data_IF_241679814527
#
_entry.id   IF_241679814527
#
_cell.length_a   1.000
_cell.length_b   1.000
_cell.length_c   1.000
_cell.angle_alpha   90.00
_cell.angle_beta   90.00
_cell.angle_gamma   90.00
#
_symmetry.space_group_name_H-M   'P 1'
#
loop_
_entity.id
_entity.type
_entity.pdbx_description
1 polymer ?
#
# COMPACT_ATOMS: atom_id res chain seq x y z
N UNK A 1 -6.13 9.16 8.18
CA UNK A 1 -6.68 8.14 9.18
C UNK A 1 -5.58 7.58 9.54
N UNK A 2 -4.77 7.05 8.25
CA UNK A 2 -3.44 5.50 8.75
C UNK A 2 -2.76 6.41 10.06
N UNK A 3 -2.34 7.65 9.12
CA UNK A 3 -1.66 8.68 10.00
C UNK A 3 -1.37 9.25 11.55
N UNK A 4 -3.16 9.22 11.67
CA UNK A 4 -3.41 9.31 12.79
C UNK A 4 -3.41 8.26 13.92
N UNK A 5 -4.06 6.86 13.04
CA UNK A 5 -3.83 6.17 13.92
C UNK A 5 -1.86 5.33 14.53
N UNK A 6 -1.10 5.91 13.72
CA UNK A 6 0.48 5.46 13.82
C UNK A 6 1.12 6.55 14.96
N UNK A 7 0.21 8.06 14.64
CA UNK A 7 0.67 9.00 15.52
C UNK A 7 0.80 8.96 17.00
N UNK A 8 -1.20 7.65 17.65
CA UNK A 8 -1.44 7.73 18.43
C UNK A 8 -0.95 5.83 19.13
N UNK A 9 -0.82 5.36 18.09
CA UNK A 9 0.12 3.72 18.26
C UNK A 9 1.29 3.71 18.70
N UNK A 10 2.31 5.53 18.56
CA UNK A 10 3.37 5.44 19.15
C UNK A 10 3.44 4.95 20.57
N UNK A 11 4.12 4.55 21.14
CA UNK A 11 4.72 4.36 22.36
C UNK A 11 3.65 3.24 23.16
N UNK A 12 2.84 3.01 22.51
CA UNK A 12 1.62 2.02 22.86
C UNK A 12 2.06 0.45 22.23
N UNK A 13 2.57 -0.08 20.82
CA UNK A 13 2.67 -1.26 20.58
C UNK A 13 3.63 -1.82 21.56
N UNK A 14 3.45 -2.95 21.60
CA UNK A 14 4.90 -3.28 22.62
C UNK A 14 6.21 -4.07 21.67
N UNK A 15 7.18 -3.36 22.73
CA UNK A 15 8.50 -3.33 21.79
C UNK A 15 9.43 -4.44 20.90
N UNK A 16 8.76 -5.66 21.74
CA UNK A 16 8.92 -6.93 21.11
C UNK A 16 8.60 -6.92 19.85
N UNK A 17 7.30 -6.94 19.50
CA UNK A 17 6.45 -6.73 18.23
C UNK A 17 6.90 -6.33 17.39
N UNK A 18 7.64 -4.82 17.16
CA UNK A 18 8.16 -4.03 16.89
C UNK A 18 9.58 -4.18 16.09
N UNK A 19 10.42 -5.06 17.36
CA UNK A 19 12.01 -5.99 16.77
C UNK A 19 11.89 -6.78 15.69
N UNK A 20 10.64 -7.59 16.39
CA UNK A 20 9.92 -8.50 15.27
C UNK A 20 9.91 -7.43 13.92
N UNK A 21 9.28 -7.01 13.59
CA UNK A 21 8.68 -6.45 12.35
C UNK A 21 10.06 -5.79 11.30
N UNK A 22 11.20 -5.41 12.35
CA UNK A 22 11.70 -4.62 12.09
C UNK A 22 13.27 -5.82 11.28
N UNK A 23 13.18 -6.95 12.15
CA UNK A 23 14.10 -8.06 11.67
C UNK A 23 13.47 -8.72 10.29
N UNK A 24 12.19 -8.21 10.40
CA UNK A 24 11.50 -8.74 9.19
C UNK A 24 11.74 -8.26 7.88
N UNK A 25 11.39 -6.80 8.57
CA UNK A 25 11.67 -6.00 7.09
C UNK A 25 12.81 -5.64 6.80
N UNK A 26 14.38 -5.98 7.25
CA UNK A 26 15.81 -5.90 7.18
C UNK A 26 15.89 -6.95 6.48
N UNK A 27 15.53 -8.61 6.72
CA UNK A 27 15.58 -9.56 5.61
C UNK A 27 15.16 -9.38 4.15
N UNK A 28 13.62 -8.81 4.49
CA UNK A 28 13.05 -8.30 3.09
C UNK A 28 14.00 -7.47 1.96
N UNK A 29 14.60 -6.49 2.71
CA UNK A 29 15.19 -5.27 2.00
C UNK A 29 16.62 -5.88 1.84
N UNK A 30 16.99 -7.15 2.20
CA UNK A 30 18.62 -7.78 2.01
C UNK A 30 18.71 -8.64 0.65
N UNK A 31 17.12 -8.97 0.47
CA UNK A 31 17.11 -10.35 -0.27
C UNK A 31 16.54 -9.86 -1.64
N UNK A 32 16.27 -8.87 -2.06
CA UNK A 32 15.88 -8.10 -3.22
C UNK A 32 17.11 -8.74 -4.54
N UNK A 33 18.01 -8.90 -4.31
CA UNK A 33 18.76 -9.29 -5.33
C UNK A 33 18.93 -10.79 -5.89
N UNK A 34 18.25 -11.77 -5.60
CA UNK A 34 18.41 -13.26 -5.38
C UNK A 34 17.49 -13.89 -5.88
N UNK A 35 16.39 -13.34 -6.63
CA UNK A 35 15.12 -13.68 -6.86
C UNK A 35 14.85 -15.04 -8.01
N UNK A 36 15.04 -15.71 -7.74
CA UNK A 36 14.23 -17.23 -9.03
C UNK A 36 12.95 -17.25 -8.23
N UNK A 37 12.29 -18.08 -9.71
CA UNK A 37 10.21 -18.03 -9.63
C UNK A 37 9.86 -18.38 -8.40
N UNK A 38 10.57 -19.53 -7.64
CA UNK A 38 10.31 -20.30 -6.26
C UNK A 38 9.99 -19.13 -4.64
N UNK A 39 11.49 -18.14 -4.85
CA UNK A 39 11.53 -17.18 -4.21
C UNK A 39 11.22 -15.98 -4.37
N UNK A 40 10.60 -15.59 -5.44
CA UNK A 40 9.17 -14.86 -5.90
C UNK A 40 8.48 -15.18 -4.65
N UNK A 41 7.69 -16.10 -4.76
CA UNK A 41 6.32 -16.54 -4.17
C UNK A 41 6.74 -16.41 -2.53
N UNK A 42 7.64 -16.57 -2.23
CA UNK A 42 7.87 -16.77 -0.36
C UNK A 42 8.12 -15.56 -0.12
N UNK A 43 9.19 -14.82 -1.08
CA UNK A 43 8.87 -13.45 -0.68
C UNK A 43 7.55 -12.21 -0.62
N UNK A 44 6.93 -12.67 -1.55
CA UNK A 44 5.64 -11.65 -1.91
C UNK A 44 5.14 -12.37 -0.59
N UNK A 45 4.57 -13.73 -0.20
CA UNK A 45 3.84 -14.36 1.17
C UNK A 45 4.26 -13.57 2.47
N UNK A 46 5.98 -13.22 2.78
CA UNK A 46 6.16 -12.91 3.17
C UNK A 46 6.37 -11.25 3.66
N UNK A 47 6.26 -10.61 2.65
CA UNK A 47 6.03 -9.05 2.63
C UNK A 47 4.57 -8.92 2.87
N UNK A 48 3.55 -10.06 2.14
CA UNK A 48 1.99 -9.98 2.80
C UNK A 48 1.60 -10.23 4.00
N UNK A 49 2.82 -10.68 4.51
CA UNK A 49 2.40 -10.82 6.27
C UNK A 49 3.26 -10.12 7.00
N UNK A 50 3.99 -9.70 6.80
CA UNK A 50 4.77 -7.98 7.68
C UNK A 50 4.18 -6.87 7.07
N UNK A 51 3.38 -6.30 6.39
CA UNK A 51 2.54 -5.44 5.81
C UNK A 51 1.11 -5.82 6.76
N UNK A 52 0.47 -6.63 6.79
CA UNK A 52 -0.97 -6.78 7.53
C UNK A 52 -0.50 -6.83 9.44
N UNK A 53 0.90 -7.32 9.26
CA UNK A 53 1.08 -7.29 10.97
C UNK A 53 1.54 -6.18 11.22
N UNK A 54 1.72 -4.87 10.47
CA UNK A 54 2.09 -3.55 11.07
C UNK A 54 1.26 -2.97 10.73
N UNK A 55 0.12 -3.15 9.76
CA UNK A 55 -1.13 -2.29 9.58
C UNK A 55 -2.16 -2.28 10.88
N UNK A 56 -2.08 -4.39 11.53
CA UNK A 56 -3.15 -4.04 12.08
C UNK A 56 -2.42 -4.19 13.71
N UNK A 57 -0.96 -4.10 13.86
CA UNK A 57 -0.94 -3.60 15.08
C UNK A 57 -0.68 -2.23 15.44
N UNK A 58 -0.45 -1.24 14.22
CA UNK A 58 -0.95 0.26 14.21
C UNK A 58 -2.37 0.35 14.74
N UNK A 59 -2.96 -0.32 13.85
CA UNK A 59 -4.22 -0.10 14.49
C UNK A 59 -5.21 -0.84 15.70
N UNK A 60 -4.39 -1.53 16.24
CA UNK A 60 -5.11 -2.37 17.24
C UNK A 60 -4.65 -1.09 18.62
N UNK A 61 -3.45 -0.94 18.33
CA UNK A 61 -2.68 0.19 19.44
C UNK A 61 -3.05 1.51 19.57
N UNK A 62 -3.52 2.15 18.54
CA UNK A 62 -4.09 3.62 19.07
C UNK A 62 -5.25 4.11 19.54
N UNK A 63 -5.59 3.53 20.14
CA UNK A 63 -6.29 3.37 21.44
C UNK A 63 -7.71 4.77 20.93
N UNK A 64 -8.10 4.17 19.56
CA UNK A 64 -9.29 4.65 19.25
C UNK A 64 -10.33 3.58 18.64
N UNK A 65 -10.94 2.84 19.20
CA UNK A 65 -11.96 2.11 18.65
C UNK A 65 -12.69 2.75 17.25
N UNK A 66 -12.85 3.75 16.96
CA UNK A 66 -13.76 4.38 15.70
C UNK A 66 -12.53 4.16 14.57
N UNK A 67 -11.68 4.74 14.77
CA UNK A 67 -9.90 4.78 14.38
C UNK A 67 -10.08 3.42 13.52
N UNK A 68 -9.73 2.83 14.61
CA UNK A 68 -9.59 0.99 14.50
C UNK A 68 -10.26 0.13 13.59
N UNK A 69 -12.21 0.22 13.86
CA UNK A 69 -13.03 -0.16 13.07
C UNK A 69 -12.80 0.44 11.67
N UNK A 70 -12.68 1.11 11.34
CA UNK A 70 -12.35 2.24 9.67
C UNK A 70 -11.24 2.16 8.93
N UNK A 71 -10.16 1.43 9.99
CA UNK A 71 -9.00 1.10 9.62
C UNK A 71 -9.20 -0.33 8.97
N UNK A 72 -10.09 -1.08 9.78
CA UNK A 72 -10.20 -2.60 9.73
C UNK A 72 -11.11 -2.55 7.88
N UNK A 73 -12.03 -1.65 8.13
CA UNK A 73 -12.84 -1.83 6.78
C UNK A 73 -12.13 -1.36 5.16
N UNK A 74 -11.34 -0.52 5.70
CA UNK A 74 -10.44 -0.25 4.74
C UNK A 74 -9.52 -0.65 4.26
N UNK A 75 -9.01 -1.84 4.78
CA UNK A 75 -7.70 -2.38 4.48
C UNK A 75 -7.99 -3.39 4.01
N UNK A 76 -9.39 -4.23 3.99
CA UNK A 76 -10.30 -5.35 2.91
C UNK A 76 -10.20 -4.67 1.12
N UNK A 77 -10.11 -3.14 1.21
CA UNK A 77 -10.12 -2.42 -0.01
C UNK A 77 -8.83 -2.46 -0.40
N UNK A 78 -7.93 -2.14 -0.13
CA UNK A 78 -7.01 -1.34 -0.04
C UNK A 78 -6.02 -3.16 -0.13
N UNK A 79 -6.61 -4.37 0.55
CA UNK A 79 -5.55 -5.91 0.45
C UNK A 79 -5.71 -5.79 -1.12
N UNK A 80 -7.24 -5.69 -1.67
CA UNK A 80 -7.66 -6.13 -3.19
C UNK A 80 -6.48 -5.55 -3.81
N UNK A 81 -6.59 -3.87 -3.98
CA UNK A 81 -5.87 -3.29 -5.15
C UNK A 81 -4.22 -3.83 -4.76
N UNK A 82 -3.85 -4.21 -3.76
CA UNK A 82 -2.31 -4.43 -3.22
C UNK A 82 -2.21 -5.41 -4.03
N UNK A 83 -2.93 -7.28 -3.64
CA UNK A 83 -2.78 -8.38 -4.32
C UNK A 83 -2.84 -8.10 -5.89
N UNK A 84 -3.52 -7.97 -6.63
CA UNK A 84 -3.79 -7.35 -7.78
C UNK A 84 -2.21 -6.99 -8.06
N UNK A 85 -1.94 -5.64 -7.56
CA UNK A 85 -0.53 -5.14 -8.17
C UNK A 85 0.41 -6.09 -8.03
N UNK A 86 0.76 -6.74 -7.06
CA UNK A 86 1.88 -7.92 -6.44
C UNK A 86 1.80 -9.01 -7.40
N UNK A 87 0.53 -9.20 -7.96
CA UNK A 87 0.42 -10.29 -8.86
C UNK A 87 0.81 -10.36 -9.91
N UNK A 88 0.53 -8.69 -10.84
CA UNK A 88 1.23 -8.12 -11.93
C UNK A 88 2.64 -8.32 -11.77
N UNK A 89 3.18 -7.51 -10.58
CA UNK A 89 4.50 -7.56 -11.08
C UNK A 89 5.27 -9.32 -10.79
N UNK A 90 4.61 -9.98 -9.80
CA UNK A 90 5.53 -11.36 -9.84
C UNK A 90 5.43 -11.90 -11.31
N UNK A 91 4.42 -12.15 -12.25
CA UNK A 91 4.10 -12.15 -13.43
C UNK A 91 5.54 -11.98 -14.40
N UNK A 92 5.94 -10.32 -13.62
CA UNK A 92 6.92 -9.73 -14.54
C UNK A 92 8.35 -10.33 -13.85
N UNK A 93 8.28 -10.70 -12.34
CA UNK A 93 9.67 -10.83 -12.11
C UNK A 93 10.19 -9.76 -11.66
N UNK A 94 9.19 -8.79 -11.41
CA UNK A 94 9.72 -6.86 -11.08
C UNK A 94 9.68 -6.89 -9.21
N UNK A 95 10.12 -7.84 -8.56
CA UNK A 95 9.92 -7.37 -7.24
C UNK A 95 10.59 -5.89 -6.33
N UNK A 96 10.77 -4.75 -7.54
CA UNK A 96 11.94 -3.62 -6.80
C UNK A 96 10.50 -2.77 -6.16
N UNK A 97 9.49 -2.77 -5.92
CA UNK A 97 8.34 -1.69 -5.18
C UNK A 97 7.91 -2.74 -3.96
N UNK A 98 8.41 -4.00 -4.03
CA UNK A 98 8.37 -4.93 -2.93
C UNK A 98 9.37 -4.37 -1.79
N UNK A 99 10.04 -4.44 -2.18
CA UNK A 99 11.81 -3.69 -1.95
C UNK A 99 11.24 -2.46 -1.37
N UNK A 100 11.11 -1.45 -2.21
CA UNK A 100 10.68 0.04 -2.15
C UNK A 100 9.90 -0.03 -0.53
N UNK A 101 8.56 -0.87 -0.61
CA UNK A 101 7.55 -0.77 0.12
C UNK A 101 8.23 -1.53 1.44
N UNK A 102 9.13 -2.42 1.47
CA UNK A 102 9.80 -2.88 2.76
C UNK A 102 10.91 -1.75 3.12
N UNK A 103 11.53 -0.90 2.60
CA UNK A 103 12.03 -0.43 3.02
C UNK A 103 11.00 1.44 4.17
N UNK A 104 9.97 1.59 3.42
CA UNK A 104 9.02 2.58 3.31
C UNK A 104 8.44 2.17 5.05
N UNK A 105 7.97 0.43 4.82
CA UNK A 105 7.34 -0.25 6.43
C UNK A 105 8.40 -0.03 7.32
N UNK A 106 9.91 -0.16 7.30
CA UNK A 106 10.81 -0.11 7.99
C UNK A 106 11.36 1.05 8.86
N UNK A 107 11.47 2.17 8.34
CA UNK A 107 11.08 3.78 8.07
C UNK A 107 9.93 3.81 9.01
N UNK A 108 9.04 3.35 9.12
CA UNK A 108 7.62 3.52 9.90
C UNK A 108 8.11 3.07 11.24
N UNK A 109 8.65 1.30 11.26
CA UNK A 109 8.61 0.65 12.72
C UNK A 109 9.93 1.42 12.95
N UNK A 110 11.18 1.34 12.65
CA UNK A 110 11.88 2.79 13.44
C UNK A 110 11.59 4.03 13.80
N UNK A 111 11.09 4.37 13.54
CA UNK A 111 10.41 5.64 14.04
C UNK A 111 9.33 5.66 15.49
N UNK A 112 8.28 4.25 15.48
CA UNK A 112 7.47 3.70 15.95
C UNK A 112 9.42 3.47 17.66
N UNK A 113 10.11 2.19 17.23
CA UNK A 113 10.53 1.95 18.16
C UNK A 113 11.28 3.39 18.79
N UNK A 114 11.55 4.43 17.96
CA UNK A 114 12.54 5.54 18.47
C UNK A 114 11.36 6.19 19.32
N UNK A 115 10.20 6.30 19.64
CA UNK A 115 8.99 6.54 20.17
C UNK A 115 8.56 7.83 19.43
N UNK A 116 9.16 8.53 18.25
CA UNK A 116 9.03 9.42 17.28
C UNK A 116 7.71 9.70 16.78
N UNK A 117 6.82 10.25 17.42
CA UNK A 117 5.22 10.35 16.83
C UNK A 117 5.04 11.35 15.92
N UNK A 118 5.48 12.31 15.45
CA UNK A 118 6.06 13.33 14.29
C UNK A 118 6.64 12.27 12.98
N UNK A 119 7.60 11.68 13.32
CA UNK A 119 8.40 10.89 11.98
C UNK A 119 7.73 9.55 11.93
N UNK A 120 6.70 9.09 12.42
CA UNK A 120 6.23 7.82 12.59
C UNK A 120 4.80 7.85 11.41
N UNK A 121 4.16 9.41 11.91
CA UNK A 121 3.14 9.80 11.00
C UNK A 121 3.59 10.54 9.72
N UNK A 122 5.12 10.61 9.47
CA UNK A 122 5.08 11.17 8.69
C UNK A 122 5.89 9.91 7.31
N UNK A 123 6.42 9.20 8.02
CA UNK A 123 7.07 7.89 7.30
C UNK A 123 5.69 6.82 6.55
N UNK A 124 4.04 6.99 7.53
CA UNK A 124 3.33 6.57 6.63
C UNK A 124 2.74 7.12 5.78
N UNK A 125 3.16 8.27 5.94
CA UNK A 125 2.31 9.56 4.98
C UNK A 125 3.27 9.24 3.54
N UNK A 126 4.27 9.14 3.80
CA UNK A 126 5.10 8.88 2.53
C UNK A 126 4.58 7.51 1.50
N UNK A 127 4.69 6.16 3.00
CA UNK A 127 4.13 5.04 2.04
C UNK A 127 2.72 5.24 1.96
N UNK A 128 1.89 5.74 2.32
CA UNK A 128 0.98 5.75 1.59
C UNK A 128 0.43 6.54 0.13
N UNK A 129 1.04 7.65 0.11
CA UNK A 129 1.96 8.77 -1.06
C UNK A 129 2.44 7.66 -2.27
N UNK A 130 3.19 7.05 -1.71
CA UNK A 130 3.89 6.24 -2.80
C UNK A 130 3.44 4.90 -3.08
N UNK A 131 2.29 4.74 -2.35
CA UNK A 131 1.46 2.97 -2.94
C UNK A 131 0.57 3.66 -3.87
N UNK A 132 -0.42 4.61 -3.66
CA UNK A 132 -1.25 5.51 -4.28
C UNK A 132 -0.87 5.74 -6.06
N UNK A 133 0.49 6.50 -5.93
CA UNK A 133 1.27 6.51 -7.03
C UNK A 133 1.55 5.61 -8.04
N UNK A 134 1.89 4.07 -7.29
CA UNK A 134 2.19 2.96 -8.13
C UNK A 134 0.93 1.97 -8.81
N UNK A 135 -0.41 2.49 -7.66
CA UNK A 135 -1.72 1.77 -7.86
C UNK A 135 -2.37 2.57 -8.89
N UNK A 136 -2.23 3.97 -9.10
CA UNK A 136 -2.48 4.74 -10.40
C UNK A 136 -2.08 4.37 -11.74
N UNK A 137 -0.87 4.16 -11.73
CA UNK A 137 -0.22 3.47 -13.13
C UNK A 137 -0.78 2.07 -13.31
N UNK A 138 -0.93 1.16 -12.51
CA UNK A 138 -1.28 0.24 -12.59
C UNK A 138 -2.67 -0.08 -13.53
N UNK A 139 -3.86 0.32 -12.66
CA UNK A 139 -5.00 0.60 -13.42
C UNK A 139 -5.42 1.37 -14.88
N UNK A 140 -5.77 0.52 -15.77
CA UNK A 140 -6.06 0.59 -17.06
C UNK A 140 -6.58 2.31 -17.02
N UNK A 141 -6.05 3.08 -18.24
CA UNK A 141 -6.76 4.24 -18.04
C UNK A 141 -8.06 4.26 -18.32
N UNK A 142 -9.12 5.14 -17.44
CA UNK A 142 -10.41 4.61 -17.58
C UNK A 142 -10.43 5.12 -19.05
N UNK A 143 -11.00 4.48 -19.76
CA UNK A 143 -11.27 5.38 -21.52
C UNK A 143 -12.36 6.12 -21.21
N UNK A 144 -11.34 7.56 -21.33
CA UNK A 144 -12.13 8.88 -21.08
C UNK A 144 -13.05 8.94 -22.78
N UNK A 145 -14.26 9.08 -22.57
CA UNK A 145 -15.24 8.95 -23.30
C UNK A 145 -15.04 9.73 -24.49
N UNK A 146 -14.92 8.88 -25.55
CA UNK A 146 -15.37 8.77 -26.85
C UNK A 146 -16.95 9.69 -27.18
N UNK A 147 -17.25 11.04 -26.89
CA UNK A 147 -18.25 11.61 -26.98
C UNK A 147 -18.32 12.17 -28.67
N UNK A 148 -19.05 10.92 -29.44
CA UNK A 148 -19.49 10.60 -30.75
C UNK A 148 -20.44 11.78 -30.81
N UNK A 149 -19.34 12.83 -31.48
CA UNK A 149 -20.26 13.98 -32.64
C UNK A 149 -20.78 13.26 -33.46
N UNK A 150 -22.65 12.75 -33.24
CA UNK A 150 -23.77 13.07 -34.19
C UNK A 150 -23.53 14.15 -34.71
N UNK A 151 -23.03 14.64 -36.04
CA UNK A 151 -23.81 16.01 -36.15
C UNK A 151 -24.52 15.28 -37.36
N UNK A 152 -26.09 15.64 -36.92
CA UNK A 152 -27.33 15.75 -37.68
C UNK A 152 -27.19 16.98 -38.41
N UNK A 153 -26.84 16.49 -39.71
CA UNK A 153 -27.18 17.65 -41.16
C UNK A 153 -28.72 17.63 -41.13
N UNK A 154 -29.70 18.64 -40.98
CA UNK A 154 -30.86 18.62 -41.39
C UNK A 154 -30.74 18.75 -42.99
N UNK A 155 -31.67 17.86 -44.00
CA UNK A 155 -32.51 17.55 -44.48
C UNK A 155 -33.11 18.63 -44.95
N UNK A 156 -32.82 19.68 -45.78
CA UNK A 156 -34.45 20.73 -47.13
C UNK A 156 -34.56 19.83 -47.21
N UNK A 157 -36.46 19.32 -47.18
CA UNK A 157 -37.46 18.57 -47.92
C UNK A 157 -37.92 19.98 -48.94
N UNK A 158 -37.43 19.99 -50.20
CA UNK A 158 -38.45 20.88 -51.02
C UNK A 158 -39.34 20.35 -51.54
N UNK A 159 -40.33 21.23 -51.19
CA UNK A 159 -41.67 20.39 -51.93
C UNK A 159 -41.94 21.67 -53.41
N UNK A 160 -41.79 21.10 -54.48
CA UNK A 160 -42.69 21.68 -55.68
C UNK A 160 -44.22 21.02 -55.94
#
# INVERSE_FOLDING_TARGET
LECEATRSACGRIDRGDLQSLSADLKRLTSTSSRTGSRTGTRFIAKARDVDSRLHDLIASSCGNAFLANELNRLKILFRTFRDVSWEHDNQRQDYHRLTEEAHEHLAIVEALLAENRTEAARAMSRHIRSGIRHWSKALPASASGSAGKNSLSPQIVSRS
#
